data_IF_830865190296
#
_entry.id   IF_830865190296
#
_cell.length_a   1.000
_cell.length_b   1.000
_cell.length_c   1.000
_cell.angle_alpha   90.00
_cell.angle_beta   90.00
_cell.angle_gamma   90.00
#
_symmetry.space_group_name_H-M   'P 1'
#
loop_
_entity.id
_entity.type
_entity.pdbx_description
1 polymer ?
#
# COMPACT_ATOMS: atom_id res chain seq x y z
N UNK A 1 -22.61 0.53 -21.66
CA UNK A 1 -21.63 1.08 -20.03
C UNK A 1 -19.85 1.77 -20.19
N UNK A 2 -19.71 2.62 -19.41
CA UNK A 2 -18.09 2.73 -19.67
C UNK A 2 -17.55 1.78 -18.91
N UNK A 3 -16.75 1.05 -19.57
CA UNK A 3 -15.99 0.49 -18.86
C UNK A 3 -14.90 1.11 -17.25
N UNK A 4 -15.09 -0.11 -16.72
CA UNK A 4 -13.60 0.21 -15.26
C UNK A 4 -13.06 0.86 -15.96
N UNK A 5 -12.55 2.49 -15.06
CA UNK A 5 -11.14 2.82 -15.51
C UNK A 5 -10.02 1.69 -14.92
N UNK A 6 -8.44 1.80 -15.68
CA UNK A 6 -7.74 0.64 -15.27
C UNK A 6 -7.09 1.35 -13.84
N UNK A 7 -7.64 1.36 -12.85
CA UNK A 7 -6.98 1.40 -11.73
C UNK A 7 -6.08 1.03 -10.91
N UNK A 8 -4.70 1.14 -11.23
CA UNK A 8 -3.30 0.21 -10.87
C UNK A 8 -2.89 0.91 -9.06
N UNK A 9 -4.01 1.60 -9.06
CA UNK A 9 -3.45 1.93 -7.31
C UNK A 9 -4.35 1.84 -5.99
N UNK A 10 -3.21 0.34 -5.47
CA UNK A 10 -3.90 0.11 -3.69
C UNK A 10 -3.74 1.04 -2.69
N UNK A 11 -4.68 1.37 -2.05
CA UNK A 11 -4.78 1.93 -0.27
C UNK A 11 -5.05 1.14 0.63
N UNK A 12 -4.15 0.42 0.84
CA UNK A 12 -4.22 -0.26 2.59
C UNK A 12 -4.71 1.12 4.01
N UNK A 13 -5.84 0.83 4.49
CA UNK A 13 -6.01 1.23 5.68
C UNK A 13 -6.17 0.60 7.12
N UNK A 14 -6.71 0.91 8.27
CA UNK A 14 -6.85 0.63 9.33
C UNK A 14 -5.27 -0.36 9.75
N UNK A 15 -4.75 0.46 9.33
CA UNK A 15 -3.03 -0.27 10.23
C UNK A 15 -2.96 0.20 11.25
N UNK A 16 -2.17 -1.09 12.33
CA UNK A 16 -2.23 -1.13 13.64
C UNK A 16 -1.19 0.41 13.81
N UNK A 17 -1.45 1.14 14.95
CA UNK A 17 -0.92 2.57 15.44
C UNK A 17 0.51 1.83 15.02
N UNK A 18 0.90 0.92 15.57
CA UNK A 18 2.05 0.43 15.49
C UNK A 18 3.37 0.26 14.35
N UNK A 19 2.69 -0.09 13.29
CA UNK A 19 3.58 -0.14 12.44
C UNK A 19 4.17 0.62 11.94
N UNK A 20 5.45 0.05 11.33
CA UNK A 20 5.96 1.27 10.48
C UNK A 20 6.40 0.83 9.31
N UNK A 21 6.73 2.14 8.62
CA UNK A 21 6.92 1.88 6.88
C UNK A 21 7.51 0.53 6.43
N UNK A 22 8.66 0.66 7.30
CA UNK A 22 9.60 -0.44 7.17
C UNK A 22 8.83 -2.05 6.80
N UNK A 23 8.34 -1.94 7.87
CA UNK A 23 7.55 -3.61 8.30
C UNK A 23 6.47 -3.71 7.56
N UNK A 24 5.84 -2.59 6.88
CA UNK A 24 4.79 -2.28 6.34
C UNK A 24 5.23 -3.27 4.66
N UNK A 25 6.35 -2.21 3.74
CA UNK A 25 6.92 -2.96 2.97
C UNK A 25 7.81 -3.99 3.07
N UNK A 26 8.76 -4.42 3.66
CA UNK A 26 8.79 -5.98 3.98
C UNK A 26 7.72 -6.98 3.15
N UNK A 27 6.14 -6.74 4.19
CA UNK A 27 5.42 -7.96 4.23
C UNK A 27 4.67 -7.72 2.22
N UNK A 28 4.63 -6.11 2.01
CA UNK A 28 4.18 -6.20 0.51
C UNK A 28 5.05 -6.79 -0.25
N UNK A 29 6.82 -6.85 0.25
CA UNK A 29 7.66 -7.08 -1.07
C UNK A 29 7.57 -8.55 -1.10
N UNK A 30 7.37 -9.03 -0.07
CA UNK A 30 7.45 -10.38 -0.30
C UNK A 30 6.26 -11.18 -0.80
N UNK A 31 5.39 -10.61 -1.08
CA UNK A 31 4.25 -10.76 -2.25
C UNK A 31 4.08 -10.02 -4.03
N UNK A 32 4.37 -8.59 -3.72
CA UNK A 32 4.11 -7.87 -4.81
C UNK A 32 5.81 -7.28 -5.62
N UNK A 33 6.84 -8.30 -5.30
CA UNK A 33 8.12 -7.54 -5.16
C UNK A 33 8.26 -7.41 -6.76
N UNK A 34 8.59 -6.02 -7.00
CA UNK A 34 8.58 -5.56 -8.52
C UNK A 34 7.69 -5.29 -9.11
N UNK A 35 6.64 -5.69 -8.69
CA UNK A 35 5.03 -5.38 -9.56
C UNK A 35 4.33 -4.23 -9.05
N UNK A 36 4.89 -2.92 -7.95
CA UNK A 36 4.96 -1.58 -8.01
C UNK A 36 5.66 -0.80 -8.21
N UNK A 37 5.48 0.30 -8.88
CA UNK A 37 6.02 1.06 -8.97
C UNK A 37 6.61 2.29 -8.16
N UNK A 38 6.14 2.49 -7.39
CA UNK A 38 6.10 3.47 -6.25
C UNK A 38 5.48 2.93 -4.66
N UNK A 39 5.76 3.79 -3.72
CA UNK A 39 4.94 3.02 -2.19
C UNK A 39 4.83 4.84 -1.25
N UNK A 40 4.04 4.98 -0.85
CA UNK A 40 3.76 6.01 -0.18
C UNK A 40 2.73 5.27 1.24
N UNK A 41 4.05 5.90 2.59
CA UNK A 41 3.17 5.56 3.98
C UNK A 41 2.73 6.87 4.16
N UNK A 42 1.30 6.79 5.32
CA UNK A 42 0.82 8.33 6.11
C UNK A 42 0.45 7.45 7.56
N UNK A 43 1.30 7.74 8.10
CA UNK A 43 1.18 7.50 9.88
C UNK A 43 -0.45 8.35 9.89
N UNK A 44 -1.33 7.67 10.81
CA UNK A 44 -2.76 8.18 11.44
C UNK A 44 -1.97 8.98 12.29
N UNK A 45 -2.86 10.37 12.59
CA UNK A 45 -2.82 11.00 13.87
C UNK A 45 -2.66 10.25 14.77
N UNK A 46 -1.97 9.92 15.57
CA UNK A 46 -2.37 9.56 17.15
C UNK A 46 -2.84 10.09 17.83
#
# INVERSE_FOLDING_TARGET
MKDPPDRTKVVLRHLPPWISQALLIEKVDSGFTGRYRWAAFRPGKI
#
